data_IF_059301925048
#
_entry.id   IF_059301925048
#
_cell.length_a   1.000
_cell.length_b   1.000
_cell.length_c   1.000
_cell.angle_alpha   90.00
_cell.angle_beta   90.00
_cell.angle_gamma   90.00
#
_symmetry.space_group_name_H-M   'P 1'
#
loop_
_entity.id
_entity.type
_entity.pdbx_description
1 polymer ?
#
# COMPACT_ATOMS: atom_id res chain seq x y z
N UNK A 1 15.32 19.09 -9.44
CA UNK A 1 14.39 19.12 -8.44
C UNK A 1 13.77 17.60 -8.47
N UNK A 2 12.80 17.50 -10.09
CA UNK A 2 12.77 15.82 -9.75
C UNK A 2 13.28 14.63 -9.41
N UNK A 3 14.70 14.89 -9.98
CA UNK A 3 15.53 13.66 -9.22
C UNK A 3 15.62 13.72 -7.48
N UNK A 4 15.89 14.71 -6.84
CA UNK A 4 15.69 14.47 -5.71
C UNK A 4 14.34 14.03 -5.10
N UNK A 5 13.15 14.55 -5.78
CA UNK A 5 12.14 13.79 -5.42
C UNK A 5 12.07 12.46 -5.37
N UNK A 6 12.28 11.96 -6.25
CA UNK A 6 12.61 10.28 -6.30
C UNK A 6 13.46 9.35 -5.78
N UNK A 7 14.38 10.09 -5.45
CA UNK A 7 15.40 9.34 -4.21
C UNK A 7 15.17 10.05 -3.12
N UNK A 8 14.57 10.76 -2.91
CA UNK A 8 13.80 11.14 -1.10
C UNK A 8 12.44 10.95 -1.06
N UNK A 9 11.53 10.58 -1.43
CA UNK A 9 10.18 10.20 -1.27
C UNK A 9 9.70 9.76 -0.25
N UNK A 10 10.35 8.78 0.46
CA UNK A 10 10.34 7.75 1.11
C UNK A 10 10.11 8.74 2.04
N UNK A 11 11.46 9.30 2.70
CA UNK A 11 11.43 10.69 3.56
C UNK A 11 10.44 11.25 3.99
N UNK A 12 10.46 12.33 2.68
CA UNK A 12 8.71 13.18 2.82
C UNK A 12 7.34 12.02 3.04
N UNK A 13 7.17 11.06 2.59
CA UNK A 13 6.33 10.23 2.98
C UNK A 13 6.09 10.11 4.35
N UNK A 14 7.22 9.72 5.09
CA UNK A 14 6.87 9.18 6.49
C UNK A 14 6.90 9.84 7.16
N UNK A 15 7.22 11.47 7.15
CA UNK A 15 6.83 12.53 7.74
C UNK A 15 5.35 12.68 7.99
N UNK A 16 5.02 13.10 6.44
CA UNK A 16 3.83 13.27 5.96
C UNK A 16 2.75 12.06 6.76
N UNK A 17 3.11 10.95 6.63
CA UNK A 17 2.66 9.79 7.36
C UNK A 17 2.29 10.48 9.00
N UNK A 18 3.59 10.58 9.76
CA UNK A 18 3.66 10.66 10.94
C UNK A 18 2.47 12.27 11.51
N UNK A 19 2.62 13.58 10.23
CA UNK A 19 2.12 13.99 10.75
C UNK A 19 0.67 13.92 10.36
N UNK A 20 -0.04 13.24 9.46
CA UNK A 20 -1.14 12.85 9.36
C UNK A 20 -2.00 12.37 10.31
N UNK A 21 -1.04 11.64 11.00
CA UNK A 21 -1.40 10.39 12.12
C UNK A 21 -1.59 11.05 13.33
N UNK A 22 -1.06 12.20 13.35
CA UNK A 22 -1.27 13.04 14.39
C UNK A 22 -2.20 13.87 14.84
N UNK A 23 -2.52 14.69 13.33
CA UNK A 23 -3.52 15.45 13.15
C UNK A 23 -5.05 14.76 12.49
N UNK A 24 -4.68 13.05 13.08
CA UNK A 24 -6.07 12.29 12.75
C UNK A 24 -7.35 12.50 13.98
N UNK A 25 -7.26 13.15 15.14
CA UNK A 25 -8.25 13.38 15.81
C UNK A 25 -8.89 14.63 15.28
N UNK A 26 -8.35 15.42 15.33
CA UNK A 26 -8.56 16.75 14.99
C UNK A 26 -9.21 16.77 13.15
N UNK A 27 -8.51 15.84 12.28
CA UNK A 27 -9.14 15.77 10.85
C UNK A 27 -10.25 15.03 10.56
N UNK A 28 -10.68 14.04 11.61
CA UNK A 28 -11.60 12.98 11.24
C UNK A 28 -12.43 12.97 12.37
N UNK A 29 -12.69 13.64 13.47
CA UNK A 29 -13.22 13.64 14.76
C UNK A 29 -14.82 13.27 14.67
N UNK A 30 -15.49 13.56 13.62
CA UNK A 30 -16.77 13.59 12.98
C UNK A 30 -17.22 12.53 12.04
N UNK A 31 -15.91 11.95 11.64
CA UNK A 31 -16.47 10.75 10.50
C UNK A 31 -16.86 9.35 11.23
N UNK A 32 -17.40 8.56 10.38
CA UNK A 32 -17.56 7.53 10.82
C UNK A 32 -16.73 6.43 10.78
N UNK A 33 -16.65 5.37 11.36
CA UNK A 33 -15.42 4.45 11.67
C UNK A 33 -14.93 3.92 10.05
N UNK A 34 -15.92 3.42 9.58
CA UNK A 34 -15.45 3.11 7.96
C UNK A 34 -14.90 4.35 7.23
N UNK A 35 -15.00 5.24 7.54
CA UNK A 35 -14.25 6.51 6.90
C UNK A 35 -12.91 6.89 7.51
N UNK A 36 -12.91 7.30 8.68
CA UNK A 36 -11.43 6.82 9.29
C UNK A 36 -10.57 6.00 8.94
N UNK A 37 -11.28 4.67 9.07
CA UNK A 37 -10.27 3.20 8.67
C UNK A 37 -9.71 3.75 7.34
N UNK A 38 -10.86 4.42 6.01
CA UNK A 38 -10.33 4.29 5.20
C UNK A 38 -9.15 5.50 4.61
N UNK A 39 -9.22 6.68 5.61
CA UNK A 39 -8.08 7.26 5.70
C UNK A 39 -6.91 6.77 6.09
N UNK A 40 -7.42 6.08 7.31
CA UNK A 40 -5.97 5.80 7.99
C UNK A 40 -4.66 4.79 7.00
N UNK A 41 -5.55 4.30 5.71
CA UNK A 41 -4.60 3.63 5.31
C UNK A 41 -3.83 3.89 4.40
N UNK A 42 -4.14 5.54 4.63
CA UNK A 42 -2.82 6.29 3.51
C UNK A 42 -1.78 6.45 4.15
N UNK A 43 -2.02 7.39 5.83
CA UNK A 43 -0.71 7.43 6.75
C UNK A 43 0.11 6.42 6.93
N UNK A 44 -0.56 4.97 7.33
CA UNK A 44 -0.54 3.51 7.74
C UNK A 44 0.73 3.24 7.08
N UNK A 45 0.40 3.51 5.47
CA UNK A 45 0.59 2.96 4.11
C UNK A 45 2.09 3.84 4.15
N UNK A 46 2.34 5.28 4.29
CA UNK A 46 3.54 6.18 4.25
C UNK A 46 4.12 5.13 5.51
N UNK A 47 3.69 4.97 6.83
CA UNK A 47 4.75 4.48 7.60
C UNK A 47 5.50 3.01 7.34
N UNK A 48 4.63 2.22 6.51
CA UNK A 48 5.33 1.01 6.51
C UNK A 48 6.22 1.21 5.13
N UNK A 49 6.30 2.08 4.27
CA UNK A 49 6.92 2.65 3.21
C UNK A 49 8.56 3.17 3.23
N UNK A 50 8.17 3.38 4.97
CA UNK A 50 9.65 3.86 4.94
C UNK A 50 10.51 2.50 5.77
N UNK A 51 9.76 1.77 6.60
CA UNK A 51 10.43 0.18 6.94
C UNK A 51 10.55 -0.52 5.44
N UNK A 52 9.76 -0.13 4.58
CA UNK A 52 10.14 -1.12 3.27
C UNK A 52 10.91 -0.50 2.46
N UNK A 53 11.17 0.81 2.34
CA UNK A 53 11.87 1.69 1.00
C UNK A 53 13.23 2.09 1.71
N UNK A 54 13.46 2.31 2.99
CA UNK A 54 14.31 3.31 3.58
C UNK A 54 15.98 2.78 3.23
N UNK A 55 16.68 3.38 2.52
CA UNK A 55 18.01 2.87 2.10
C UNK A 55 17.74 2.21 0.86
N UNK A 56 16.72 2.24 -0.06
CA UNK A 56 16.40 1.43 -1.03
C UNK A 56 16.28 0.06 -1.21
N UNK A 57 16.00 -0.61 0.60
CA UNK A 57 16.33 -2.07 0.60
C UNK A 57 15.80 -2.85 -0.06
N UNK A 58 14.03 -2.62 -0.08
CA UNK A 58 13.23 -3.43 -0.68
C UNK A 58 13.54 -3.84 -2.25
N UNK A 59 13.76 -2.92 -3.28
CA UNK A 59 14.24 -2.43 -4.76
C UNK A 59 15.53 -3.56 -4.91
N UNK A 60 16.19 -3.43 -4.04
CA UNK A 60 17.70 -4.35 -3.94
C UNK A 60 17.02 -6.01 -3.60
N UNK A 61 16.47 -6.07 -2.12
CA UNK A 61 15.98 -7.21 -2.05
C UNK A 61 14.66 -8.03 -3.47
N UNK A 62 14.59 -7.20 -3.75
CA UNK A 62 13.70 -7.82 -5.15
C UNK A 62 14.25 -8.28 -6.59
N UNK A 63 15.19 -7.18 -6.52
CA UNK A 63 16.16 -7.27 -7.65
C UNK A 63 17.28 -8.77 -7.77
N UNK A 64 17.78 -8.59 -6.43
CA UNK A 64 18.21 -10.03 -6.28
C UNK A 64 17.72 -11.02 -6.00
N UNK A 65 16.16 -11.46 -5.63
CA UNK A 65 15.46 -12.31 -5.66
C UNK A 65 15.42 -12.73 -7.51
N UNK A 66 15.44 -12.00 -8.27
CA UNK A 66 14.67 -11.89 -9.75
C UNK A 66 15.73 -11.84 -10.48
N UNK A 67 17.11 -11.55 -10.48
CA UNK A 67 17.99 -11.96 -10.85
C UNK A 67 18.30 -10.95 -12.11
N UNK A 68 19.70 -10.64 -12.17
CA UNK A 68 20.43 -10.04 -13.74
C UNK A 68 19.15 -9.83 -15.46
N UNK A 69 18.50 -11.28 -15.59
CA UNK A 69 18.06 -11.41 -16.62
C UNK A 69 16.54 -10.51 -17.04
N UNK A 70 16.15 -9.93 -15.63
CA UNK A 70 14.89 -9.37 -15.98
C UNK A 70 14.73 -7.84 -15.78
N UNK A 71 14.30 -7.19 -15.81
CA UNK A 71 13.64 -5.60 -15.89
C UNK A 71 14.14 -5.23 -14.53
N UNK A 72 13.56 -5.76 -13.61
CA UNK A 72 13.25 -5.15 -11.80
C UNK A 72 12.94 -4.09 -11.69
N UNK A 73 12.81 -3.70 -10.20
CA UNK A 73 13.20 -2.65 -10.38
C UNK A 73 13.39 -1.30 -10.14
N UNK A 74 13.32 -0.14 -10.85
CA UNK A 74 14.38 1.23 -10.79
C UNK A 74 13.43 2.05 -9.86
N UNK A 75 14.71 2.76 -9.66
CA UNK A 75 14.03 3.91 -8.42
C UNK A 75 12.96 4.98 -9.09
N UNK A 76 13.13 5.02 -10.09
CA UNK A 76 11.86 5.59 -10.76
C UNK A 76 10.39 5.02 -11.24
N UNK A 77 10.44 3.45 -11.04
CA UNK A 77 9.64 2.34 -11.06
C UNK A 77 8.95 2.64 -9.16
N UNK A 78 9.69 2.62 -8.35
CA UNK A 78 9.40 2.42 -7.08
C UNK A 78 8.62 3.83 -6.75
N UNK A 79 9.24 4.44 -7.00
CA UNK A 79 8.32 6.20 -6.91
C UNK A 79 6.94 6.10 -7.93
N UNK A 80 7.11 6.04 -9.00
CA UNK A 80 5.91 5.65 -9.51
C UNK A 80 4.61 4.85 -9.40
N UNK A 81 5.22 3.70 -8.59
CA UNK A 81 4.09 2.72 -7.92
C UNK A 81 3.74 2.88 -7.05
N UNK A 82 4.51 3.65 -5.93
CA UNK A 82 4.14 3.88 -4.62
C UNK A 82 3.46 5.39 -4.65
N UNK A 83 4.20 6.30 -5.15
CA UNK A 83 3.48 7.96 -5.00
C UNK A 83 1.83 8.18 -5.60
N UNK A 84 2.27 8.21 -7.23
CA UNK A 84 1.13 8.38 -8.02
C UNK A 84 -0.04 7.36 -8.04
N UNK A 85 0.89 6.06 -7.97
CA UNK A 85 -0.47 4.55 -7.85
C UNK A 85 -0.88 4.46 -6.31
N UNK A 86 -0.14 4.05 -5.41
CA UNK A 86 -0.45 3.40 -4.13
C UNK A 86 -1.28 4.91 -3.14
N UNK A 87 -0.76 6.14 -3.06
CA UNK A 87 -1.24 6.77 -2.91
C UNK A 87 -2.44 7.60 -3.15
N UNK A 88 -2.28 7.61 -4.66
CA UNK A 88 -3.64 7.84 -5.61
C UNK A 88 -4.74 7.14 -5.26
N UNK A 89 -4.61 5.87 -5.51
CA UNK A 89 -5.58 4.65 -5.43
C UNK A 89 -6.24 4.70 -4.50
N UNK A 90 -5.56 5.01 -2.81
CA UNK A 90 -5.95 5.08 -1.37
C UNK A 90 -6.48 6.49 -1.63
N UNK A 91 -6.24 7.33 -1.85
CA UNK A 91 -6.71 8.71 -1.97
C UNK A 91 -7.89 8.77 -3.00
N UNK A 92 -8.16 8.51 -3.82
CA UNK A 92 -9.64 8.03 -4.98
C UNK A 92 -9.95 7.42 -4.33
N UNK A 93 -9.64 6.34 -3.65
CA UNK A 93 -11.08 5.39 -2.88
C UNK A 93 -11.32 6.35 -1.30
N UNK A 94 -11.03 6.68 -0.52
CA UNK A 94 -11.05 7.54 0.12
C UNK A 94 -12.10 8.19 -0.21
N UNK A 95 -11.95 9.37 -1.51
CA UNK A 95 -12.68 10.27 -1.62
C UNK A 95 -13.75 9.81 -2.48
N UNK A 96 -13.68 8.12 -3.18
CA UNK A 96 -15.53 7.86 -3.37
C UNK A 96 -16.13 7.34 -2.42
N UNK A 97 -14.98 6.60 -1.45
CA UNK A 97 -15.56 6.18 -0.07
C UNK A 97 -16.59 7.21 0.73
N UNK A 98 -16.11 8.91 0.97
CA UNK A 98 -16.71 9.53 1.28
C UNK A 98 -18.21 10.58 0.30
N UNK A 99 -18.12 10.26 -1.00
CA UNK A 99 -18.82 10.98 -1.33
C UNK A 99 -19.86 10.11 -2.70
N UNK A 100 -19.55 9.13 -2.66
CA UNK A 100 -20.22 8.04 -3.54
C UNK A 100 -20.87 6.67 -2.70
N UNK A 101 -20.07 5.93 -2.21
CA UNK A 101 -20.72 4.90 -1.12
C UNK A 101 -19.03 4.21 -0.50
N UNK A 102 -19.66 3.97 1.07
CA UNK A 102 -18.51 3.40 2.04
C UNK A 102 -17.89 2.66 1.21
N UNK A 103 -18.61 1.48 0.40
CA UNK A 103 -18.33 0.17 -0.01
C UNK A 103 -16.74 0.64 -0.63
N UNK A 104 -16.96 1.22 -1.38
CA UNK A 104 -15.38 1.67 -1.99
C UNK A 104 -14.04 2.07 -1.08
N UNK A 105 -13.91 2.17 0.18
CA UNK A 105 -13.05 2.10 0.93
C UNK A 105 -12.48 0.73 0.71
N UNK A 106 -13.19 -0.19 0.53
CA UNK A 106 -12.73 -2.01 0.80
C UNK A 106 -11.30 -1.49 -0.41
N UNK A 107 -10.90 -0.88 -1.33
CA UNK A 107 -10.16 -0.64 -2.20
C UNK A 107 -8.80 -0.59 -1.44
N UNK A 108 -8.55 1.03 -0.58
CA UNK A 108 -7.51 0.92 -0.09
C UNK A 108 -7.46 -0.20 1.26
N UNK A 109 -8.31 -0.87 1.99
CA UNK A 109 -8.76 -1.57 3.01
C UNK A 109 -7.61 -2.88 2.09
N UNK A 110 -8.54 -3.83 1.13
CA UNK A 110 -7.75 -4.95 0.33
C UNK A 110 -6.24 -4.69 -0.50
N UNK A 111 -5.77 -3.23 -0.37
CA UNK A 111 -4.59 -3.28 -0.99
C UNK A 111 -3.65 -3.38 0.02
N UNK A 112 -4.01 -2.54 1.47
CA UNK A 112 -3.40 -2.84 2.35
C UNK A 112 -3.18 -4.77 3.17
N UNK A 113 -4.33 -5.07 3.02
CA UNK A 113 -4.41 -6.46 3.44
C UNK A 113 -3.56 -7.63 2.55
N UNK A 114 -3.73 -7.38 1.19
CA UNK A 114 -2.88 -8.31 0.07
C UNK A 114 -1.59 -7.64 0.30
N UNK A 115 -0.65 -6.70 0.34
CA UNK A 115 0.44 -5.87 0.21
C UNK A 115 1.09 -6.72 1.87
N UNK A 116 0.22 -6.67 3.13
CA UNK A 116 0.82 -7.42 4.07
C UNK A 116 1.36 -8.60 4.35
N UNK A 117 -0.27 -9.53 3.33
CA UNK A 117 -0.29 -10.60 2.98
C UNK A 117 0.56 -11.64 2.66
N UNK A 118 1.53 -10.97 1.34
CA UNK A 118 2.51 -10.52 0.54
C UNK A 118 3.87 -11.00 1.35
N UNK A 119 4.29 -10.01 2.41
CA UNK A 119 5.35 -9.95 3.19
C UNK A 119 4.96 -10.39 3.97
N UNK A 120 4.22 -11.71 4.68
CA UNK A 120 3.93 -12.38 5.45
C UNK A 120 4.24 -13.67 4.45
N UNK A 121 4.13 -14.35 2.98
CA UNK A 121 3.79 -15.48 3.02
C UNK A 121 5.39 -15.15 2.19
N UNK A 122 6.11 -14.10 2.04
CA UNK A 122 7.49 -13.86 1.40
C UNK A 122 7.80 -14.12 2.63
N UNK A 123 7.92 -14.25 4.02
CA UNK A 123 8.99 -14.08 5.25
C UNK A 123 8.66 -15.45 5.30
N UNK A 124 7.82 -16.35 5.42
CA UNK A 124 7.69 -17.93 5.34
C UNK A 124 8.38 -18.35 4.36
N UNK A 125 8.30 -18.35 3.03
CA UNK A 125 8.70 -19.28 1.94
C UNK A 125 10.54 -18.94 2.43
N UNK A 126 10.79 -17.57 2.12
CA UNK A 126 12.71 -16.84 2.45
C UNK A 126 13.26 -17.62 3.83
N UNK A 127 12.18 -18.33 4.78
CA UNK A 127 12.19 -18.47 6.45
C UNK A 127 13.13 -17.12 6.99
N UNK A 128 12.49 -16.29 6.46
CA UNK A 128 13.80 -14.69 6.78
C UNK A 128 12.85 -13.68 6.77
N UNK A 129 13.60 -12.55 7.25
CA UNK A 129 12.55 -11.00 7.22
C UNK A 129 13.02 -10.59 6.35
N UNK A 130 12.09 -9.87 5.47
CA UNK A 130 11.62 -8.66 4.61
C UNK A 130 11.69 -7.61 4.76
N UNK A 131 12.29 -6.22 4.20
CA UNK A 131 11.91 -4.98 4.23
C UNK A 131 10.29 -4.75 4.25
N UNK A 132 9.69 -4.38 5.38
CA UNK A 132 8.28 -4.49 5.40
C UNK A 132 7.37 -4.71 6.44
N UNK A 133 8.14 -6.35 6.45
CA UNK A 133 7.65 -7.10 7.34
C UNK A 133 6.73 -6.96 8.28
N UNK A 134 7.55 -5.95 9.77
CA UNK A 134 6.96 -5.46 11.15
C UNK A 134 6.22 -4.76 10.75
N UNK A 135 6.08 -3.69 9.84
CA UNK A 135 4.74 -2.90 9.85
C UNK A 135 3.43 -3.50 9.07
N UNK A 136 3.49 -4.33 8.12
CA UNK A 136 2.99 -5.34 7.72
C UNK A 136 2.12 -6.14 8.61
N UNK A 137 2.68 -6.96 9.27
CA UNK A 137 2.21 -7.75 10.79
C UNK A 137 1.16 -6.87 11.71
N UNK A 138 2.10 -5.85 12.34
CA UNK A 138 1.36 -4.86 13.35
C UNK A 138 0.65 -3.34 12.89
N UNK A 139 0.38 -2.89 11.79
CA UNK A 139 -0.53 -2.54 10.85
C UNK A 139 -0.92 -2.29 10.31
N UNK A 140 -0.41 -3.32 9.15
CA UNK A 140 -1.63 -3.47 7.91
C UNK A 140 -2.42 -4.66 8.26
N UNK A 141 -2.25 -5.60 8.68
CA UNK A 141 -3.17 -7.03 9.14
C UNK A 141 -4.59 -6.29 10.60
N UNK A 142 -3.97 -5.55 11.36
CA UNK A 142 -5.15 -5.12 12.43
C UNK A 142 -5.94 -4.04 11.49
N UNK A 143 -5.42 -2.91 10.60
CA UNK A 143 -6.05 -2.20 10.33
C UNK A 143 -6.82 -2.30 9.02
N UNK A 144 -6.10 -3.22 8.25
CA UNK A 144 -7.26 -3.80 7.45
C UNK A 144 -8.41 -5.08 7.77
N UNK A 145 -8.23 -5.58 8.84
CA UNK A 145 -9.01 -6.66 9.43
C UNK A 145 -9.99 -5.73 10.03
N UNK A 146 -10.04 -4.52 10.72
CA UNK A 146 -10.90 -3.40 11.48
C UNK A 146 -11.49 -2.85 10.32
N UNK A 147 -11.08 -2.35 9.45
CA UNK A 147 -11.32 -1.60 8.31
C UNK A 147 -12.80 -2.80 7.42
N UNK A 148 -12.29 -3.88 7.19
CA UNK A 148 -13.51 -5.00 6.42
C UNK A 148 -14.97 -4.82 7.36
N UNK A 149 -14.41 -4.95 8.48
CA UNK A 149 -15.67 -4.84 10.24
C UNK A 149 -16.15 -3.76 10.20
N UNK A 150 -15.81 -2.43 9.97
CA UNK A 150 -16.29 -1.40 10.14
C UNK A 150 -16.65 -0.67 8.95
N UNK A 151 -16.48 -1.21 7.47
CA UNK A 151 -17.48 -1.15 6.17
C UNK A 151 -18.39 -1.84 6.25
N UNK A 152 -18.45 -2.75 6.86
CA UNK A 152 -19.10 -4.00 6.86
C UNK A 152 -20.44 -3.88 7.65
N UNK A 153 -19.97 -2.71 8.53
CA UNK A 153 -21.01 -2.42 9.84
C UNK A 153 -21.91 -1.38 8.58
N UNK A 154 -20.98 -0.06 8.28
CA UNK A 154 -21.99 0.31 7.33
C UNK A 154 -22.54 0.26 6.45
N UNK A 155 -23.01 -0.62 5.98
CA UNK A 155 -23.53 -1.04 4.92
C UNK A 155 -22.73 -1.26 3.29
N UNK A 156 -21.54 -0.92 3.87
CA UNK A 156 -20.71 -0.65 2.43
C UNK A 156 -20.36 -1.94 2.08
N UNK A 157 -20.36 -3.02 2.93
CA UNK A 157 -19.51 -4.35 2.55
C UNK A 157 -20.67 -5.40 1.70
N UNK A 158 -20.86 -4.69 0.23
CA UNK A 158 -21.39 -5.76 -0.96
C UNK A 158 -20.79 -6.95 -1.32
N UNK A 159 -21.17 -8.10 -1.57
CA UNK A 159 -20.47 -9.33 -2.64
C UNK A 159 -19.44 -8.56 -3.55
N UNK A 160 -20.11 -6.90 -4.40
CA UNK A 160 -19.58 -6.82 -5.84
C UNK A 160 -18.73 -5.37 -4.72
N UNK A 161 -18.68 -5.19 -4.03
CA UNK A 161 -17.79 -4.30 -3.30
C UNK A 161 -16.29 -4.58 -2.98
N UNK A 162 -16.70 -6.21 -2.27
CA UNK A 162 -15.07 -6.93 -1.41
C UNK A 162 -15.01 -7.27 -3.34
N UNK A 163 -15.71 -7.69 -4.55
CA UNK A 163 -14.63 -7.96 -5.53
C UNK A 163 -13.99 -7.23 -6.02
N UNK A 164 -15.14 -6.04 -6.13
CA UNK A 164 -14.00 -4.85 -6.84
C UNK A 164 -12.80 -4.23 -6.17
N UNK A 165 -12.84 -4.39 -4.43
CA UNK A 165 -11.29 -4.09 -3.73
C UNK A 165 -10.72 -5.16 -3.83
N UNK A 166 -10.87 -6.19 -3.79
CA UNK A 166 -10.13 -7.75 -3.87
C UNK A 166 -9.27 -7.59 -5.34
N UNK A 167 -10.17 -7.77 -6.21
CA UNK A 167 -9.66 -7.33 -7.79
C UNK A 167 -8.72 -6.39 -7.95
N UNK A 168 -8.80 -5.34 -7.49
CA UNK A 168 -8.41 -3.89 -7.96
C UNK A 168 -6.93 -3.97 -6.93
N UNK A 169 -6.95 -4.55 -6.06
CA UNK A 169 -5.72 -4.83 -4.95
C UNK A 169 -4.63 -5.83 -5.64
N UNK A 170 -5.21 -6.92 -5.74
CA UNK A 170 -4.64 -8.10 -6.79
C UNK A 170 -4.05 -7.55 -8.09
N UNK A 171 -4.95 -6.89 -8.72
CA UNK A 171 -4.43 -6.19 -10.11
C UNK A 171 -3.36 -5.63 -9.83
N UNK A 172 -3.01 -4.37 -9.02
CA UNK A 172 -2.20 -3.52 -8.70
C UNK A 172 -0.70 -4.23 -8.67
N UNK A 173 -1.28 -5.14 -7.66
CA UNK A 173 0.13 -6.39 -7.81
C UNK A 173 0.73 -7.08 -8.54
N UNK A 174 -0.78 -7.65 -9.63
CA UNK A 174 -0.11 -8.82 -11.17
C UNK A 174 0.98 -7.87 -11.67
N UNK A 175 0.79 -6.12 -12.01
CA UNK A 175 0.88 -5.43 -12.65
C UNK A 175 2.22 -5.40 -12.57
N UNK A 176 2.61 -4.97 -11.03
CA UNK A 176 4.54 -4.64 -10.65
C UNK A 176 4.77 -5.73 -10.87
N UNK A 177 4.26 -7.05 -10.23
CA UNK A 177 5.04 -8.39 -10.36
C UNK A 177 5.44 -8.35 -12.22
N UNK A 178 4.57 -8.31 -13.13
CA UNK A 178 4.85 -8.22 -14.23
C UNK A 178 5.81 -7.14 -14.99
N UNK A 179 5.88 -6.42 -14.78
CA UNK A 179 6.87 -5.33 -14.60
C UNK A 179 8.41 -5.33 -14.47
N UNK A 180 8.42 -6.14 -12.90
CA UNK A 180 9.71 -6.80 -12.80
C UNK A 180 9.83 -7.51 -13.24
N UNK A 181 9.33 -8.77 -13.85
CA UNK A 181 9.38 -9.88 -14.03
C UNK A 181 9.67 -10.05 -15.58
N UNK A 182 9.78 -8.73 -16.41
CA UNK A 182 9.83 -8.46 -17.75
C UNK A 182 11.27 -9.12 -18.19
N UNK A 183 11.80 -9.73 -19.28
CA UNK A 183 12.79 -10.12 -19.49
C UNK A 183 13.54 -8.88 -20.27
N UNK A 184 14.97 -8.28 -20.02
CA UNK A 184 15.22 -7.47 -20.42
C UNK A 184 15.82 -7.47 -22.22
N UNK A 185 15.83 -6.28 -22.69
CA UNK A 185 16.09 -6.51 -24.14
C UNK A 185 17.68 -6.64 -24.59
N UNK A 186 17.82 -7.65 -25.36
CA UNK A 186 19.30 -7.87 -25.69
C UNK A 186 19.86 -8.87 -24.49
N UNK A 187 19.24 -9.12 -23.84
CA UNK A 187 20.21 -10.32 -23.02
C UNK A 187 19.85 -11.51 -23.63
#
# INVERSE_FOLDING_TARGET
>A
MFARLIANWVYGGFLAGLLLLLLTPLLVHSWPASLVTTFLCLPVYMVHQYEEHDNDRFRLFVNQKIGERRVGLSPLAVFVINVPGVWGVIGISLALAATVSIGFGLVAVYLILLNGTIHIVQAVISRGYNPGLGTAIFLFLPLGGYGITAIQQAGGGTFLMHMTGAGAAIAIHVAIIVHAMRRRPGL
#
